data_IF_626969670118
#
_entry.id   IF_626969670118
#
_cell.length_a   1.000
_cell.length_b   1.000
_cell.length_c   1.000
_cell.angle_alpha   90.00
_cell.angle_beta   90.00
_cell.angle_gamma   90.00
#
_symmetry.space_group_name_H-M   'P 1'
#
loop_
_entity.id
_entity.type
_entity.pdbx_description
1 polymer ?
#
# COMPACT_ATOMS: atom_id res chain seq x y z
N UNK A 1 61.94 24.76 -5.11
CA UNK A 1 60.91 25.01 -5.21
C UNK A 1 61.00 25.03 -3.22
N UNK A 2 60.78 26.23 -2.64
CA UNK A 2 61.30 26.31 -1.27
C UNK A 2 59.92 25.89 -0.13
N UNK A 3 60.79 25.13 1.16
CA UNK A 3 59.89 24.73 1.71
C UNK A 3 58.63 24.93 2.62
N UNK A 4 58.66 26.24 1.90
CA UNK A 4 57.55 28.03 2.96
C UNK A 4 56.55 27.71 1.84
N UNK A 5 56.87 27.96 0.08
CA UNK A 5 55.83 27.30 -0.54
C UNK A 5 54.89 26.60 -0.58
N UNK A 6 55.02 24.77 -0.32
CA UNK A 6 54.36 24.30 0.20
C UNK A 6 53.41 24.23 1.20
N UNK A 7 54.28 24.55 2.76
CA UNK A 7 53.27 24.86 3.31
C UNK A 7 52.02 26.11 2.98
N UNK A 8 52.60 27.28 2.02
CA UNK A 8 51.89 28.50 2.31
C UNK A 8 50.49 27.51 0.68
N UNK A 9 51.02 26.31 0.20
CA UNK A 9 49.78 25.66 -0.40
C UNK A 9 49.25 24.93 0.18
N UNK A 10 49.49 24.16 1.15
CA UNK A 10 48.50 23.61 2.30
C UNK A 10 47.80 24.23 2.49
N UNK A 11 48.39 25.51 3.09
CA UNK A 11 47.04 26.11 3.90
C UNK A 11 46.51 27.17 2.86
N UNK A 12 46.68 27.08 1.85
CA UNK A 12 45.60 27.88 1.01
C UNK A 12 44.68 27.03 0.58
N UNK A 13 44.78 25.44 0.46
CA UNK A 13 44.06 24.27 0.88
C UNK A 13 42.99 24.34 1.48
N UNK A 14 43.57 24.06 2.89
CA UNK A 14 42.78 24.44 4.50
C UNK A 14 41.85 25.49 4.50
N UNK A 15 42.45 26.36 4.31
CA UNK A 15 42.13 27.66 4.31
C UNK A 15 40.96 28.25 3.04
N UNK A 16 40.29 27.29 2.31
CA UNK A 16 39.85 27.62 1.36
C UNK A 16 37.97 27.58 1.68
N UNK A 17 37.62 28.33 2.37
CA UNK A 17 36.40 28.25 3.03
C UNK A 17 35.20 28.44 1.77
N UNK A 18 35.16 29.03 0.48
CA UNK A 18 34.53 29.55 -0.29
C UNK A 18 34.14 28.01 -0.87
N UNK A 19 35.17 27.18 -1.15
CA UNK A 19 34.74 26.13 -2.19
C UNK A 19 34.30 25.27 -1.27
N UNK A 20 34.42 25.22 0.04
CA UNK A 20 34.10 24.06 1.19
C UNK A 20 32.54 24.35 1.43
N UNK A 21 32.05 25.65 0.97
CA UNK A 21 30.57 25.94 1.42
C UNK A 21 29.49 25.42 0.03
N UNK A 22 30.35 25.49 -0.95
CA UNK A 22 29.55 24.78 -1.94
C UNK A 22 29.11 23.22 -1.86
N UNK A 23 30.73 22.73 -2.05
CA UNK A 23 30.72 21.50 -1.60
C UNK A 23 29.73 21.09 -0.71
N UNK A 24 29.66 21.28 0.39
CA UNK A 24 28.84 21.06 1.75
C UNK A 24 27.50 21.44 1.48
N UNK A 25 26.78 22.32 0.49
CA UNK A 25 25.52 22.38 0.85
C UNK A 25 25.33 21.39 -0.72
N UNK A 26 25.90 21.14 -1.30
CA UNK A 26 25.90 20.09 -2.49
C UNK A 26 25.38 18.40 -1.61
N UNK A 27 26.70 18.39 -0.57
CA UNK A 27 26.10 17.01 -0.12
C UNK A 27 25.08 17.00 1.20
N UNK A 28 24.66 18.40 1.45
CA UNK A 28 23.45 18.33 2.26
C UNK A 28 22.08 18.27 1.15
N UNK A 29 22.63 18.62 0.09
CA UNK A 29 20.87 18.69 -0.58
C UNK A 29 20.98 17.36 -1.09
N UNK A 30 22.24 16.25 -1.45
CA UNK A 30 22.18 15.22 -2.11
C UNK A 30 21.48 14.21 -0.91
N UNK A 31 22.14 14.60 0.54
CA UNK A 31 21.73 13.41 1.38
C UNK A 31 20.20 14.00 1.91
N UNK A 32 19.55 14.98 2.47
CA UNK A 32 18.15 15.73 1.79
C UNK A 32 17.47 14.83 0.93
N UNK A 33 17.41 14.40 -0.32
CA UNK A 33 17.09 13.83 -1.43
C UNK A 33 16.99 12.32 -0.97
N UNK A 34 17.91 11.73 -0.76
CA UNK A 34 18.57 10.13 -0.18
C UNK A 34 17.32 9.94 0.87
N UNK A 35 17.62 10.62 2.16
CA UNK A 35 16.61 10.64 2.93
C UNK A 35 14.89 10.53 2.80
N UNK A 36 15.01 11.63 1.62
CA UNK A 36 13.17 11.71 1.85
C UNK A 36 13.24 10.73 0.81
N UNK A 37 13.93 10.36 -0.11
CA UNK A 37 13.10 8.99 -1.07
C UNK A 37 13.34 7.52 0.04
N UNK A 38 14.59 7.51 0.97
CA UNK A 38 14.29 6.55 1.68
C UNK A 38 12.97 6.40 2.92
N UNK A 39 12.61 7.44 3.40
CA UNK A 39 11.04 7.47 3.82
C UNK A 39 10.27 7.44 3.08
N UNK A 40 9.72 8.07 1.73
CA UNK A 40 8.87 7.55 0.90
C UNK A 40 8.55 6.04 0.66
N UNK A 41 9.74 5.31 0.20
CA UNK A 41 9.71 3.97 0.29
C UNK A 41 9.30 2.92 1.29
N UNK A 42 9.61 3.68 2.61
CA UNK A 42 9.01 3.03 3.77
C UNK A 42 7.52 2.88 4.17
N UNK A 43 6.84 3.78 3.20
CA UNK A 43 5.28 3.67 3.19
C UNK A 43 4.93 2.41 2.48
N UNK A 44 5.41 1.67 3.68
CA UNK A 44 4.11 0.00 3.05
C UNK A 44 3.21 0.26 3.59
N UNK A 45 1.96 0.89 2.52
CA UNK A 45 0.17 1.67 3.21
C UNK A 45 -0.20 0.92 2.49
N UNK A 46 -0.59 -0.11 3.49
CA UNK A 46 -1.38 -1.38 3.58
C UNK A 46 -2.90 -0.48 3.13
N UNK A 47 -3.67 -0.82 2.26
CA UNK A 47 -5.39 -0.42 2.40
C UNK A 47 -5.86 -0.43 3.66
N UNK A 48 -6.35 0.99 4.37
CA UNK A 48 -7.74 0.40 4.80
C UNK A 48 -8.51 -0.22 4.84
N UNK A 49 -9.53 -0.06 4.01
CA UNK A 49 -10.37 -0.85 3.32
C UNK A 49 -10.35 -1.09 2.01
N UNK A 50 -11.34 -1.93 1.71
CA UNK A 50 -11.54 -2.88 0.31
C UNK A 50 -13.29 -2.23 0.11
N UNK A 51 -13.32 -1.80 -1.24
CA UNK A 51 -14.48 -1.74 -1.11
C UNK A 51 -15.25 -2.15 -2.95
N UNK A 52 -15.82 -2.85 -2.73
CA UNK A 52 -15.98 -4.09 -3.76
C UNK A 52 -17.84 -3.68 -4.94
N UNK A 53 -17.72 -3.18 -5.92
CA UNK A 53 -18.62 -2.81 -6.83
C UNK A 53 -18.77 -3.77 -7.62
N UNK A 54 -20.14 -4.44 -8.27
CA UNK A 54 -20.10 -5.66 -9.55
C UNK A 54 -20.94 -5.95 -9.09
N UNK A 55 -20.85 -7.38 -9.59
CA UNK A 55 -22.02 -8.43 -9.72
C UNK A 55 -21.68 -9.72 -8.82
N UNK A 56 -22.18 -10.65 -8.81
CA UNK A 56 -22.49 -11.68 -7.83
C UNK A 56 -21.03 -12.18 -7.76
N UNK A 57 -20.33 -12.30 -8.17
CA UNK A 57 -18.83 -12.64 -8.41
C UNK A 57 -18.43 -12.06 -7.01
N UNK A 58 -18.56 -10.58 -6.47
CA UNK A 58 -18.67 -9.59 -5.57
C UNK A 58 -19.66 -9.68 -4.46
N UNK A 59 -20.58 -10.27 -4.75
CA UNK A 59 -21.98 -10.26 -3.79
C UNK A 59 -21.50 -10.78 -2.38
N UNK A 60 -21.14 -11.05 -1.19
CA UNK A 60 -21.13 -11.40 0.19
C UNK A 60 -22.24 -11.30 0.53
N UNK A 61 -23.40 -11.08 -0.08
CA UNK A 61 -24.55 -11.12 0.89
C UNK A 61 -25.66 -10.26 0.90
N UNK A 62 -24.91 -8.83 0.00
CA UNK A 62 -26.10 -7.86 0.42
C UNK A 62 -27.13 -7.67 -0.78
N UNK A 63 -27.86 -9.08 -1.30
CA UNK A 63 -29.12 -9.25 -1.94
C UNK A 63 -29.78 -9.75 -1.16
N UNK A 64 -29.47 -10.43 0.09
CA UNK A 64 -30.04 -10.83 1.14
C UNK A 64 -31.30 -9.84 2.02
N UNK A 65 -30.66 -7.96 1.30
CA UNK A 65 -31.58 -7.10 2.18
C UNK A 65 -32.20 -6.27 1.08
N UNK A 66 -32.01 -6.75 0.03
CA UNK A 66 -33.29 -6.50 -1.09
C UNK A 66 -34.40 -7.14 -1.73
N UNK A 67 -35.68 -6.82 -2.28
CA UNK A 67 -36.08 -7.28 -2.18
C UNK A 67 -35.82 -7.44 -4.15
N UNK A 68 -35.18 -8.59 -4.37
CA UNK A 68 -34.64 -9.27 -5.92
C UNK A 68 -34.77 -10.45 -5.78
N UNK A 69 -35.30 -11.32 -7.02
CA UNK A 69 -35.51 -12.97 -6.81
C UNK A 69 -33.41 -13.35 -6.65
N UNK A 70 -32.81 -12.75 -7.11
CA UNK A 70 -31.46 -13.05 -7.26
C UNK A 70 -30.73 -12.90 -5.51
N UNK A 71 -31.25 -14.49 -4.92
CA UNK A 71 -30.68 -14.22 -3.61
C UNK A 71 -30.07 -15.55 -3.97
N UNK A 72 -28.63 -15.93 -2.86
CA UNK A 72 -27.79 -17.12 -2.50
C UNK A 72 -28.16 -17.68 -1.43
N UNK A 73 -29.14 -17.41 -0.49
CA UNK A 73 -29.59 -17.80 0.97
C UNK A 73 -29.86 -19.06 0.76
N UNK A 74 -29.59 -20.19 0.33
CA UNK A 74 -30.25 -21.30 -0.17
C UNK A 74 -28.91 -22.51 -0.34
N UNK A 75 -29.30 -23.46 0.02
CA UNK A 75 -28.26 -24.78 -0.38
C UNK A 75 -27.96 -24.85 -2.23
N UNK A 76 -26.83 -24.79 -2.57
CA UNK A 76 -25.48 -25.44 -2.15
C UNK A 76 -24.41 -24.80 -1.37
N UNK A 77 -25.05 -22.85 -1.77
CA UNK A 77 -24.22 -21.74 -1.24
C UNK A 77 -23.53 -21.79 0.10
N UNK A 78 -22.43 -21.10 0.06
CA UNK A 78 -21.62 -21.44 1.54
C UNK A 78 -21.64 -22.53 2.36
N UNK A 79 -21.57 -23.59 1.63
CA UNK A 79 -21.48 -25.19 2.07
C UNK A 79 -19.67 -25.14 2.70
N UNK A 80 -18.60 -24.68 1.81
CA UNK A 80 -17.45 -25.01 2.18
C UNK A 80 -17.22 -23.37 2.66
N UNK A 81 -17.94 -22.37 2.90
CA UNK A 81 -17.83 -21.67 3.75
C UNK A 81 -17.32 -21.60 5.69
N UNK A 82 -17.16 -20.92 6.31
CA UNK A 82 -16.94 -20.78 7.47
C UNK A 82 -18.06 -21.21 8.15
N UNK A 83 -18.55 -21.96 8.79
CA UNK A 83 -20.04 -22.41 9.37
C UNK A 83 -21.05 -22.97 8.56
N UNK A 84 -20.35 -23.60 7.61
CA UNK A 84 -21.53 -24.53 6.34
C UNK A 84 -22.51 -23.80 6.17
N UNK A 85 -22.90 -22.79 6.35
CA UNK A 85 -24.50 -22.31 6.32
C UNK A 85 -24.59 -21.41 5.01
N UNK A 86 -25.68 -21.51 4.19
CA UNK A 86 -25.65 -20.54 3.16
C UNK A 86 -26.09 -19.00 3.88
N UNK A 87 -24.96 -18.16 2.97
CA UNK A 87 -24.26 -16.52 3.67
C UNK A 87 -25.13 -15.74 2.82
N UNK A 88 -25.73 -16.37 1.32
CA UNK A 88 -26.04 -15.20 0.52
C UNK A 88 -25.17 -14.59 -0.93
N UNK A 89 -23.72 -15.37 -1.12
CA UNK A 89 -22.56 -15.74 -1.77
C UNK A 89 -23.04 -16.38 -2.68
N UNK A 90 -23.03 -15.90 -4.12
CA UNK A 90 -22.94 -17.32 -5.18
C UNK A 90 -21.80 -17.97 -4.96
N UNK A 91 -21.31 -18.30 -4.26
CA UNK A 91 -20.14 -19.58 -4.39
C UNK A 91 -20.37 -20.83 -3.13
N UNK A 92 -19.79 -22.19 -2.84
CA UNK A 92 -19.96 -22.61 -1.71
C UNK A 92 -19.24 -22.21 -0.93
N UNK A 93 -17.97 -20.98 -0.87
CA UNK A 93 -16.76 -20.84 -0.15
C UNK A 93 -16.66 -19.20 -0.55
N UNK A 94 -15.08 -18.75 -0.71
CA UNK A 94 -14.60 -17.55 -0.38
C UNK A 94 -14.93 -16.85 -2.35
N UNK A 95 -15.02 -15.47 -1.80
CA UNK A 95 -15.10 -15.00 -3.33
C UNK A 95 -14.26 -14.23 -3.48
N UNK A 96 -13.97 -13.46 -4.84
CA UNK A 96 -12.80 -12.49 -5.41
C UNK A 96 -12.27 -11.50 -4.22
N UNK A 97 -13.07 -10.89 -3.26
CA UNK A 97 -12.84 -9.73 -2.80
C UNK A 97 -12.46 -10.50 -0.95
N UNK A 98 -12.57 -11.98 -0.76
CA UNK A 98 -11.81 -12.18 0.60
C UNK A 98 -10.62 -12.92 0.41
N UNK A 99 -9.96 -12.51 -1.12
CA UNK A 99 -8.55 -13.07 -1.49
C UNK A 99 -7.75 -11.75 -1.15
N UNK A 100 -8.50 -10.86 -1.59
CA UNK A 100 -7.83 -9.50 -1.38
C UNK A 100 -7.78 -9.12 0.09
N UNK A 101 -8.85 -9.14 0.38
CA UNK A 101 -8.32 -9.00 1.66
C UNK A 101 -7.66 -9.50 2.66
N UNK A 102 -7.61 -10.85 2.67
CA UNK A 102 -6.76 -11.69 2.93
C UNK A 102 -5.27 -11.31 2.50
N UNK A 103 -4.66 -10.98 1.62
CA UNK A 103 -3.54 -10.14 0.55
C UNK A 103 -3.28 -8.95 1.70
N UNK A 104 -4.05 -8.77 2.44
CA UNK A 104 -3.65 -7.01 3.39
C UNK A 104 -4.24 -7.23 4.49
N UNK A 105 -4.23 -8.16 5.22
CA UNK A 105 -4.91 -8.54 6.69
C UNK A 105 -6.10 -7.98 6.45
N UNK A 106 -6.85 -7.75 6.03
CA UNK A 106 -8.14 -6.60 6.34
C UNK A 106 -9.15 -7.73 6.59
N UNK A 107 -10.02 -6.92 8.09
CA UNK A 107 -11.09 -7.76 8.38
C UNK A 107 -11.98 -8.11 6.96
N UNK A 108 -13.63 -8.69 7.20
CA UNK A 108 -14.33 -8.90 6.07
C UNK A 108 -14.86 -7.61 5.03
N UNK A 109 -14.38 -7.84 3.90
CA UNK A 109 -14.78 -7.12 3.10
C UNK A 109 -16.27 -6.58 2.57
N UNK A 110 -16.37 -5.20 2.80
CA UNK A 110 -17.88 -4.67 2.38
C UNK A 110 -17.77 -4.24 0.75
N UNK A 111 -18.98 -4.95 0.66
CA UNK A 111 -19.46 -5.04 -0.67
C UNK A 111 -20.26 -3.72 -0.89
N UNK A 112 -19.85 -2.83 -1.72
CA UNK A 112 -21.02 -1.72 -1.74
C UNK A 112 -22.11 -1.89 -3.16
N UNK A 113 -23.12 -1.66 -3.22
CA UNK A 113 -23.14 -2.10 -4.41
C UNK A 113 -23.12 -3.49 -5.54
N UNK A 114 -24.44 -4.23 -5.12
CA UNK A 114 -24.86 -5.42 -6.37
C UNK A 114 -26.03 -5.29 -6.61
N UNK A 115 -26.40 -4.83 -8.01
CA UNK A 115 -27.23 -5.06 -9.05
C UNK A 115 -27.06 -6.18 -10.27
N UNK A 116 -28.30 -6.92 -10.23
CA UNK A 116 -28.64 -7.47 -11.85
C UNK A 116 -30.37 -7.09 -11.57
#
# INVERSE_FOLDING_TARGET
>A
MNLSGIHQTIRDILGSSKHNGILSVLVQLISFVLLFNVTAAASGAVPAAVFTFGDSLVDTGNNNYVVTIAKSNFPPYGRDFPGGKPTGRFSNGRLFPDFIGTKYDLPSVSSFYVMF
#
